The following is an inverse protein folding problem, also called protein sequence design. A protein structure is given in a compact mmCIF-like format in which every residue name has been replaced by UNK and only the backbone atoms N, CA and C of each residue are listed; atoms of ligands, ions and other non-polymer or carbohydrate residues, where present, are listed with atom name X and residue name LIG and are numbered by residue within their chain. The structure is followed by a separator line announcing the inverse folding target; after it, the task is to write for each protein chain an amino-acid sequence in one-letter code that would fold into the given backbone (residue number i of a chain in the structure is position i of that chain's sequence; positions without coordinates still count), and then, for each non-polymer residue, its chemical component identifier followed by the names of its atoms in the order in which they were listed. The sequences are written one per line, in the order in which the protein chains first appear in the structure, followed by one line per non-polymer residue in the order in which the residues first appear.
data_IF_566328169081
#
_entry.id   IF_566328169081
#
_cell.length_a   1.000
_cell.length_b   1.000
_cell.length_c   1.000
_cell.angle_alpha   90.00
_cell.angle_beta   90.00
_cell.angle_gamma   90.00
#
_symmetry.space_group_name_H-M   'P 1'
#
loop_
_entity.id
_entity.type
_entity.pdbx_description
1 polymer ?
#
# COMPACT_ATOMS: atom_id res chain seq x y z
N UNK A 1 27.36 -24.73 2.78
CA UNK A 1 26.87 -23.73 1.86
C UNK A 1 28.06 -23.44 1.44
N UNK A 2 28.13 -22.82 -0.05
CA UNK A 2 29.68 -22.32 -0.63
C UNK A 2 29.12 -20.53 0.02
N UNK A 3 30.43 -19.46 0.38
CA UNK A 3 30.66 -18.53 0.53
C UNK A 3 29.34 -18.10 -0.77
N UNK A 4 29.71 -18.53 -2.00
CA UNK A 4 29.32 -17.70 -3.52
C UNK A 4 27.86 -17.48 -3.05
N UNK A 5 26.80 -18.66 -2.72
CA UNK A 5 25.43 -19.10 -2.03
C UNK A 5 24.72 -18.27 -1.52
N UNK A 6 25.99 -18.29 -0.27
CA UNK A 6 25.31 -17.40 0.67
C UNK A 6 25.22 -15.72 0.43
N UNK A 7 26.20 -15.50 -0.11
CA UNK A 7 26.33 -14.28 -0.98
C UNK A 7 25.07 -13.57 -1.71
N UNK A 8 25.03 -15.10 -2.38
CA UNK A 8 24.33 -14.77 -3.42
C UNK A 8 22.60 -14.24 -2.90
N UNK A 9 22.27 -15.01 -1.79
CA UNK A 9 20.65 -15.31 -1.33
C UNK A 9 20.91 -13.64 -0.35
N UNK A 10 21.53 -13.53 0.29
CA UNK A 10 22.06 -12.16 1.14
C UNK A 10 21.69 -10.74 -0.06
N UNK A 11 22.46 -10.75 -1.43
CA UNK A 11 21.98 -10.05 -1.79
C UNK A 11 20.98 -10.15 -2.98
N UNK A 12 19.87 -10.83 -3.00
CA UNK A 12 19.05 -11.14 -3.49
C UNK A 12 17.74 -11.30 -2.93
N UNK A 13 17.48 -11.03 -1.09
CA UNK A 13 16.91 -11.07 -0.59
C UNK A 13 17.07 -9.41 -0.49
N UNK A 14 17.92 -8.96 0.20
CA UNK A 14 18.35 -7.45 0.29
C UNK A 14 17.83 -6.43 -1.12
N UNK A 15 18.20 -7.17 -2.51
CA UNK A 15 17.27 -6.08 -3.29
C UNK A 15 15.90 -6.56 -3.90
N UNK A 16 15.48 -7.85 -3.80
CA UNK A 16 14.10 -7.80 -3.71
C UNK A 16 13.34 -7.25 -2.51
N UNK A 17 13.76 -7.01 -1.57
CA UNK A 17 13.42 -5.93 -0.68
C UNK A 17 13.15 -4.61 -0.79
N UNK A 18 14.17 -4.03 -1.73
CA UNK A 18 14.28 -2.70 -2.11
C UNK A 18 13.38 -2.18 -2.68
N UNK A 19 13.03 -3.61 -4.16
CA UNK A 19 12.14 -3.71 -5.11
C UNK A 19 10.60 -3.52 -4.59
N UNK A 20 10.24 -4.54 -4.05
CA UNK A 20 9.36 -4.45 -2.95
C UNK A 20 8.48 -2.98 -2.07
N UNK A 21 10.05 -2.69 -1.59
CA UNK A 21 9.55 -1.36 -1.27
C UNK A 21 9.26 -0.07 -1.97
N UNK A 22 9.76 -0.03 -3.08
CA UNK A 22 9.82 0.75 -4.33
C UNK A 22 8.35 0.76 -5.01
N UNK A 23 8.40 -1.07 -5.56
CA UNK A 23 6.75 -1.29 -6.14
C UNK A 23 5.68 -0.58 -5.08
N UNK A 24 5.84 -1.06 -3.90
CA UNK A 24 4.71 -0.21 -3.00
C UNK A 24 4.60 1.50 -2.84
N UNK A 25 5.37 1.49 -3.20
CA UNK A 25 5.07 3.20 -3.08
C UNK A 25 5.03 3.78 -4.71
N UNK A 26 4.89 3.00 -5.06
CA UNK A 26 4.76 3.81 -7.25
C UNK A 26 3.83 3.30 -7.52
N UNK A 27 3.38 1.83 -7.39
CA UNK A 27 2.42 1.49 -7.77
C UNK A 27 1.37 1.38 -7.30
N UNK A 28 1.35 0.63 -5.55
CA UNK A 28 0.48 0.31 -4.66
C UNK A 28 0.03 1.50 -3.81
N UNK A 29 0.56 3.00 -3.52
CA UNK A 29 -0.04 3.98 -3.37
C UNK A 29 -1.19 4.61 -4.40
N UNK A 30 -0.91 4.70 -5.60
CA UNK A 30 -2.14 4.80 -6.25
C UNK A 30 -3.16 3.82 -6.52
N UNK A 31 -2.78 2.44 -6.15
CA UNK A 31 -3.85 1.90 -6.60
C UNK A 31 -4.53 1.61 -4.80
N UNK A 32 -4.00 1.55 -3.78
CA UNK A 32 -4.73 1.52 -2.90
C UNK A 32 -5.89 3.00 -2.26
N UNK A 33 -5.51 3.74 -3.10
CA UNK A 33 -6.28 5.68 -3.52
C UNK A 33 -7.30 5.04 -4.27
N UNK A 34 -7.41 4.28 -4.98
CA UNK A 34 -8.30 3.48 -6.12
C UNK A 34 -9.59 2.89 -5.40
N UNK A 35 -8.60 2.20 -4.66
CA UNK A 35 -9.88 0.95 -4.19
C UNK A 35 -10.40 1.74 -2.87
N UNK A 36 -9.47 2.66 -2.24
CA UNK A 36 -10.82 3.28 -1.17
C UNK A 36 -11.62 4.06 -1.82
N UNK A 37 -11.71 4.97 -2.77
CA UNK A 37 -12.42 5.72 -3.81
C UNK A 37 -13.70 4.92 -4.04
N UNK A 38 -13.29 3.69 -4.73
CA UNK A 38 -13.95 2.40 -5.33
C UNK A 38 -15.22 2.02 -4.00
N UNK A 39 -14.47 1.48 -3.07
CA UNK A 39 -15.52 1.70 -2.37
C UNK A 39 -16.39 2.31 -1.33
N UNK A 40 -15.95 3.89 -1.18
CA UNK A 40 -16.67 4.24 -0.62
C UNK A 40 -17.97 4.84 -1.01
N UNK A 41 -17.75 5.27 -2.74
CA UNK A 41 -18.88 5.14 -3.81
C UNK A 41 -19.59 3.85 -3.23
N UNK A 42 -18.97 2.84 -3.52
CA UNK A 42 -19.86 1.38 -2.95
C UNK A 42 -21.11 1.68 -2.18
N UNK A 43 -20.40 1.55 -0.67
CA UNK A 43 -21.08 1.96 0.97
C UNK A 43 -22.38 3.42 0.13
N UNK A 44 -21.81 4.46 -0.32
CA UNK A 44 -22.68 5.43 -1.08
C UNK A 44 -24.30 4.61 -1.89
N UNK A 45 -23.56 4.11 -2.43
CA UNK A 45 -24.76 3.70 -3.32
C UNK A 45 -25.59 2.71 -2.75
N UNK A 46 -25.23 1.50 -1.82
CA UNK A 46 -25.75 0.63 -0.97
C UNK A 46 -26.50 1.22 0.39
N UNK A 47 -26.20 2.39 0.52
CA UNK A 47 -27.08 3.30 1.73
C UNK A 47 -27.58 3.55 0.79
N UNK A 48 -28.14 4.44 -0.23
CA UNK A 48 -29.17 4.94 -1.04
C UNK A 48 -29.47 4.38 -1.90
N UNK A 49 -29.76 3.08 -2.34
CA UNK A 49 -30.19 1.89 -2.61
C UNK A 49 -31.21 1.11 -1.89
N UNK A 50 -31.46 1.34 -0.66
CA UNK A 50 -32.01 1.17 0.81
C UNK A 50 -33.03 2.15 0.92
N UNK A 51 -32.72 3.48 0.52
CA UNK A 51 -33.64 4.57 0.24
C UNK A 51 -35.32 4.26 -0.45
N UNK A 52 -35.60 2.92 -1.35
CA UNK A 52 -36.77 3.31 -1.87
C UNK A 52 -37.91 3.15 -1.18
N UNK A 53 -37.70 2.90 0.43
CA UNK A 53 -38.90 2.93 1.31
C UNK A 53 -39.18 4.12 1.22
N UNK A 54 -38.62 5.39 0.70
CA UNK A 54 -38.85 6.45 0.90
C UNK A 54 -39.64 7.55 -0.75
N UNK A 55 -39.77 6.74 -1.41
CA UNK A 55 -40.74 6.94 -2.81
C UNK A 55 -39.48 8.05 -3.46
N UNK A 56 -39.89 9.34 -4.31
CA UNK A 56 -39.12 10.38 -4.96
C UNK A 56 -38.27 11.34 -4.09
N UNK A 57 -37.94 10.85 -3.26
CA UNK A 57 -36.83 11.15 -2.46
C UNK A 57 -35.26 11.30 -2.71
N UNK A 58 -35.20 10.52 -3.73
CA UNK A 58 -33.74 10.10 -3.85
C UNK A 58 -32.99 11.29 -4.51
N UNK A 59 -33.71 12.48 -5.18
CA UNK A 59 -33.05 13.58 -5.91
C UNK A 59 -32.76 14.42 -4.68
N UNK A 60 -33.68 14.57 -3.38
CA UNK A 60 -33.90 15.72 -2.42
C UNK A 60 -32.88 15.22 -1.70
N UNK A 61 -32.74 14.35 -1.39
CA UNK A 61 -32.30 13.72 -0.04
C UNK A 61 -30.68 13.42 -1.25
N UNK A 62 -30.20 13.31 -2.02
CA UNK A 62 -28.31 13.67 -2.33
C UNK A 62 -28.46 14.93 -2.66
N UNK A 63 -29.49 15.84 -2.43
CA UNK A 63 -29.14 17.05 -2.81
C UNK A 63 -28.80 17.68 -1.13
N UNK A 64 -29.61 16.79 -0.18
CA UNK A 64 -29.87 17.54 1.39
C UNK A 64 -27.70 16.83 1.98
N UNK A 65 -27.69 15.91 1.93
CA UNK A 65 -26.48 14.86 1.48
C UNK A 65 -25.14 15.33 0.95
N UNK A 66 -25.19 16.01 -0.34
CA UNK A 66 -24.41 17.33 -0.74
C UNK A 66 -24.40 18.47 0.15
N UNK A 67 -25.56 19.35 0.50
CA UNK A 67 -25.51 20.15 0.98
C UNK A 67 -24.66 20.20 2.88
N UNK A 68 -24.83 19.01 2.82
CA UNK A 68 -24.16 18.87 4.55
C UNK A 68 -22.64 18.99 4.56
N UNK A 69 -22.62 19.99 5.55
CA UNK A 69 -20.99 20.61 5.67
C UNK A 69 -20.23 19.30 5.62
N UNK A 70 -18.99 18.86 4.96
CA UNK A 70 -18.37 17.92 5.67
C UNK A 70 -17.71 18.20 6.24
N UNK A 71 -17.09 17.39 7.33
CA UNK A 71 -16.69 18.20 8.08
C UNK A 71 -14.86 18.52 7.80
N UNK A 72 -14.41 19.50 8.31
CA UNK A 72 -13.44 19.77 8.02
C UNK A 72 -11.50 18.89 8.41
N UNK A 73 -11.98 18.20 7.33
CA UNK A 73 -10.95 17.12 7.78
C UNK A 73 -9.13 17.49 7.45
N UNK A 74 -8.72 19.14 7.27
CA UNK A 74 -7.82 19.27 7.03
C UNK A 74 -6.58 18.88 7.64
N UNK A 75 -7.03 19.05 9.16
CA UNK A 75 -5.68 19.10 10.44
C UNK A 75 -5.63 17.63 10.48
N UNK A 76 -6.50 16.48 10.63
CA UNK A 76 -6.73 14.81 10.69
C UNK A 76 -5.68 14.64 9.29
N UNK A 77 -6.04 14.85 7.79
CA UNK A 77 -5.23 14.55 6.89
C UNK A 77 -3.79 15.27 6.95
N UNK A 78 -3.43 16.48 7.01
CA UNK A 78 -2.35 16.82 7.98
C UNK A 78 -1.26 15.51 8.46
N UNK A 79 -1.91 15.23 9.85
CA UNK A 79 -1.55 14.89 10.70
C UNK A 79 -0.82 13.44 9.83
N UNK A 80 -2.34 12.65 9.38
CA UNK A 80 -2.21 11.67 8.49
C UNK A 80 -0.30 11.15 7.65
N UNK A 81 -0.83 12.84 6.94
CA UNK A 81 0.12 13.04 5.57
C UNK A 81 2.04 12.99 6.42
N UNK A 82 2.15 13.50 7.78
CA UNK A 82 3.13 13.73 8.75
C UNK A 82 3.52 12.31 8.84
N UNK A 83 2.32 11.97 9.59
CA UNK A 83 2.89 10.22 10.18
C UNK A 83 3.64 9.36 8.94
N UNK A 84 2.78 9.03 7.75
CA UNK A 84 2.95 8.32 6.75
C UNK A 84 4.49 8.85 6.25
N UNK A 85 4.91 10.00 5.79
CA UNK A 85 5.68 10.51 5.43
C UNK A 85 7.29 10.22 6.15
N UNK A 86 7.23 9.79 7.67
CA UNK A 86 8.02 10.18 8.85
C UNK A 86 8.05 8.50 8.42
N UNK A 87 6.89 7.50 8.16
CA UNK A 87 7.46 6.33 8.52
C UNK A 87 8.18 6.23 7.23
N UNK A 88 7.56 6.58 5.87
CA UNK A 88 8.75 6.39 4.44
C UNK A 88 9.80 6.51 4.36
N UNK A 89 10.45 7.75 4.93
CA UNK A 89 11.53 8.22 5.43
C UNK A 89 12.59 7.31 5.90
N UNK A 90 11.81 6.57 7.01
CA UNK A 90 12.38 5.84 7.68
C UNK A 90 13.04 4.32 7.57
N UNK A 91 11.43 4.03 7.07
CA UNK A 91 11.56 2.59 5.76
C UNK A 91 12.85 3.02 4.70
N UNK A 92 13.08 3.78 3.58
CA UNK A 92 13.82 4.43 2.74
C UNK A 92 15.15 4.06 3.16
N UNK A 93 15.16 5.19 4.40
CA UNK A 93 16.06 5.20 5.27
C UNK A 93 17.06 3.83 5.49
N UNK A 94 16.94 2.53 6.22
CA UNK A 94 16.95 1.68 6.33
C UNK A 94 17.27 0.26 5.35
N UNK A 95 16.32 0.68 4.52
CA UNK A 95 16.42 -0.75 3.20
C UNK A 95 17.64 0.20 2.74
N UNK A 96 17.88 1.58 2.10
CA UNK A 96 18.87 1.57 1.84
C UNK A 96 20.36 1.48 2.47
N UNK A 97 20.35 1.75 3.85
CA UNK A 97 21.73 1.38 4.64
C UNK A 97 22.18 0.04 4.61
N UNK A 98 20.62 -1.06 4.80
CA UNK A 98 21.15 -2.20 4.53
C UNK A 98 21.15 -2.73 3.14
N UNK A 99 21.19 -1.71 1.91
CA UNK A 99 21.37 -2.66 0.49
C UNK A 99 22.92 -2.09 0.32
N UNK A 100 23.31 -1.13 0.77
CA UNK A 100 24.69 -0.24 1.26
C UNK A 100 25.81 -1.35 1.70
N UNK A 101 25.45 -1.47 3.08
CA UNK A 101 25.92 -2.47 3.41
C UNK A 101 26.39 -3.59 3.22
N UNK A 102 25.43 -4.11 2.45
CA UNK A 102 25.21 -5.63 2.26
C UNK A 102 26.14 -5.32 0.96
N UNK A 103 25.79 -4.86 -0.06
CA UNK A 103 26.75 -4.87 -1.16
C UNK A 103 28.28 -4.60 -1.08
N UNK A 104 28.33 -3.73 0.22
CA UNK A 104 29.45 -3.45 0.57
C UNK A 104 30.41 -4.78 1.18
N UNK A 105 29.71 -5.25 2.14
CA UNK A 105 30.14 -6.90 2.51
C UNK A 105 30.25 -7.54 1.74
N UNK A 106 29.01 -8.28 0.88
CA UNK A 106 29.49 -9.01 -0.09
C UNK A 106 30.61 -9.22 -1.03
N UNK A 107 30.56 -7.33 -1.57
CA UNK A 107 31.86 -7.49 -2.32
C UNK A 107 33.07 -7.23 -1.78
N UNK A 108 33.18 -7.34 -0.48
CA UNK A 108 34.49 -7.61 0.38
C UNK A 108 34.83 -9.05 0.91
N UNK A 109 33.53 -9.52 0.64
CA UNK A 109 33.82 -11.06 0.91
C UNK A 109 33.89 -12.13 -0.40
N UNK A 110 33.42 -11.23 -1.13
CA UNK A 110 33.82 -11.65 -3.07
C UNK A 110 35.72 -11.76 -2.86
N UNK A 111 35.73 -10.92 -2.64
CA UNK A 111 37.10 -10.75 -2.71
C UNK A 111 38.19 -11.54 -2.31
N UNK A 112 37.64 -11.74 -0.48
CA UNK A 112 38.66 -12.66 0.30
C UNK A 112 38.41 -13.98 0.32
N UNK A 113 37.13 -14.48 -0.08
CA UNK A 113 36.83 -16.00 -0.33
C UNK A 113 36.93 -16.48 -1.47
N UNK A 114 37.60 -15.23 -2.89
CA UNK A 114 38.07 -15.90 -4.50
C UNK A 114 36.60 -16.21 -5.57
N UNK A 115 35.44 -15.80 -4.97
CA UNK A 115 34.61 -15.84 -6.22
C UNK A 115 34.12 -14.68 -6.90
N UNK A 116 33.63 -14.82 -8.11
CA UNK A 116 33.37 -13.68 -8.85
C UNK A 116 31.93 -13.03 -8.37
N UNK A 117 32.37 -11.46 -8.13
CA UNK A 117 31.07 -10.93 -7.38
C UNK A 117 29.85 -10.85 -8.78
N UNK A 118 30.25 -10.54 -9.72
CA UNK A 118 29.62 -10.30 -11.30
C UNK A 118 28.18 -11.33 -11.45
N UNK A 119 28.38 -12.50 -11.01
CA UNK A 119 27.14 -13.92 -11.27
C UNK A 119 26.71 -14.02 -10.28
N UNK A 120 27.20 -13.35 -9.07
CA UNK A 120 26.42 -12.97 -7.45
C UNK A 120 25.08 -12.14 -7.43
N UNK A 121 25.48 -11.00 -8.32
CA UNK A 121 25.29 -9.45 -8.45
C UNK A 121 23.69 -9.94 -9.71
N UNK A 122 24.34 -10.76 -10.57
CA UNK A 122 23.16 -10.69 -11.80
C UNK A 122 22.23 -11.71 -11.16
N UNK A 123 22.21 -13.01 -10.60
CA UNK A 123 21.53 -13.59 -10.49
C UNK A 123 20.37 -12.53 -9.05
N UNK A 124 20.74 -11.62 -8.51
CA UNK A 124 20.13 -11.02 -7.21
C UNK A 124 19.64 -10.18 -7.90
N UNK A 125 20.17 -9.27 -8.70
CA UNK A 125 18.88 -8.56 -10.43
C UNK A 125 18.06 -9.08 -10.71
N UNK A 126 18.06 -10.46 -11.65
CA UNK A 126 17.37 -10.92 -11.87
C UNK A 126 16.20 -11.66 -11.10
N UNK A 127 16.84 -12.22 -9.41
CA UNK A 127 15.36 -11.97 -8.20
C UNK A 127 14.60 -10.78 -7.67
N UNK A 128 15.49 -9.80 -7.73
CA UNK A 128 15.13 -8.39 -7.97
C UNK A 128 13.71 -7.96 -9.01
N UNK A 129 13.91 -7.87 -10.01
CA UNK A 129 13.22 -8.06 -11.33
C UNK A 129 11.96 -9.09 -11.30
N UNK A 130 11.95 -10.08 -11.15
CA UNK A 130 11.06 -11.30 -10.32
C UNK A 130 10.14 -10.80 -9.23
N UNK A 131 10.74 -10.36 -8.33
CA UNK A 131 9.80 -9.85 -7.09
C UNK A 131 9.48 -8.68 -7.68
N UNK A 132 10.09 -7.48 -8.33
CA UNK A 132 9.14 -6.59 -8.35
C UNK A 132 8.07 -6.58 -9.14
N UNK A 133 8.58 -7.76 -10.08
CA UNK A 133 7.28 -8.27 -11.13
C UNK A 133 5.85 -8.25 -11.04
N UNK A 134 6.27 -10.10 -10.42
CA UNK A 134 4.92 -10.59 -9.22
C UNK A 134 4.44 -9.41 -8.30
N UNK A 135 4.88 -8.31 -7.81
CA UNK A 135 4.09 -7.76 -6.83
C UNK A 135 3.70 -7.09 -7.67
N UNK A 136 3.86 -6.09 -8.64
CA UNK A 136 3.32 -5.14 -9.28
C UNK A 136 1.95 -6.04 -10.09
N UNK A 137 2.22 -7.17 -10.33
CA UNK A 137 0.94 -8.05 -10.83
C UNK A 137 0.56 -8.17 -10.01
N UNK A 138 0.91 -8.56 -8.60
CA UNK A 138 -0.35 -8.93 -7.29
C UNK A 138 -0.94 -7.84 -7.08
N UNK A 139 -0.48 -6.46 -7.15
CA UNK A 139 -1.26 -5.18 -6.89
C UNK A 139 -2.44 -4.62 -8.08
N UNK A 140 -1.76 -5.22 -9.50
CA UNK A 140 -3.05 -4.41 -10.42
C UNK A 140 -3.96 -5.58 -10.63
N UNK A 141 -3.38 -7.23 -10.44
CA UNK A 141 -4.48 -8.32 -10.73
C UNK A 141 -5.31 -8.37 -9.53
N UNK A 142 -5.14 -8.29 -8.10
CA UNK A 142 -5.24 -9.07 -7.12
C UNK A 142 -5.95 -7.29 -6.11
N UNK A 143 -4.88 -7.11 -5.58
CA UNK A 143 -4.96 -6.04 -4.85
C UNK A 143 -6.21 -5.39 -5.12
N UNK A 144 -6.15 -4.50 -6.12
CA UNK A 144 -7.41 -3.87 -7.04
C UNK A 144 -8.37 -4.25 -7.10
N UNK A 145 -8.63 -5.29 -6.86
CA UNK A 145 -10.32 -6.26 -6.57
C UNK A 145 -10.38 -6.99 -5.69
N UNK A 146 -9.73 -6.40 -4.44
CA UNK A 146 -9.92 -7.04 -2.98
C UNK A 146 -11.03 -5.61 -2.35
N UNK A 147 -11.81 -6.33 -1.88
CA UNK A 147 -12.75 -5.21 -0.81
C UNK A 147 -12.26 -5.20 0.97
N UNK A 148 -11.84 -4.23 1.10
CA UNK A 148 -11.19 -3.84 2.22
C UNK A 148 -11.66 -3.58 3.54
N UNK A 149 -12.98 -3.19 3.20
CA UNK A 149 -13.94 -2.31 4.60
C UNK A 149 -15.16 -3.43 4.44
N UNK A 150 -15.34 -4.05 5.35
CA UNK A 150 -16.62 -4.74 5.47
C UNK A 150 -17.87 -3.53 5.17
N UNK A 151 -18.80 -3.57 4.04
CA UNK A 151 -19.47 -2.52 4.07
C UNK A 151 -20.86 -2.61 5.00
N UNK A 152 -21.08 -3.65 6.14
CA UNK A 152 -21.99 -3.96 6.44
C UNK A 152 -21.61 -3.35 8.24
N UNK A 153 -20.11 -3.30 8.46
CA UNK A 153 -19.65 -2.62 9.80
C UNK A 153 -19.34 -0.76 9.32
N UNK A 154 -18.76 -0.67 7.88
CA UNK A 154 -19.02 0.51 7.80
C UNK A 154 -20.62 1.49 7.75
N UNK A 155 -21.55 0.64 7.55
CA UNK A 155 -22.86 1.21 7.68
C UNK A 155 -23.34 1.32 9.16
N UNK A 156 -23.30 0.07 9.82
CA UNK A 156 -23.71 0.22 11.14
C UNK A 156 -22.70 1.44 11.75
N UNK A 157 -21.73 1.50 11.50
CA UNK A 157 -20.84 2.82 12.06
C UNK A 157 -21.30 4.33 11.77
N UNK A 158 -21.78 4.13 10.38
CA UNK A 158 -22.70 5.38 9.90
C UNK A 158 -24.24 6.01 10.80
N UNK A 159 -24.97 4.47 10.94
CA UNK A 159 -26.16 4.67 11.71
C UNK A 159 -25.70 4.80 12.97
N UNK A 160 -24.70 4.38 13.60
CA UNK A 160 -24.91 4.67 14.99
C UNK A 160 -24.24 5.88 15.45
N UNK A 161 -23.43 6.74 14.69
CA UNK A 161 -22.98 8.17 14.39
C UNK A 161 -24.39 8.78 14.45
N UNK A 162 -24.96 8.47 13.34
CA UNK A 162 -26.67 9.46 13.51
C UNK A 162 -27.32 9.35 14.05
N UNK A 163 -27.45 8.38 14.95
CA UNK A 163 -28.75 7.51 16.46
C UNK A 163 -28.16 8.94 17.46
N UNK A 164 -26.35 9.21 17.49
CA UNK A 164 -25.93 9.75 18.02
C UNK A 164 -25.97 11.63 18.49
N UNK A 165 -26.34 11.87 17.08
CA UNK A 165 -26.47 13.02 16.42
C UNK A 165 -28.10 13.58 17.04
N UNK A 166 -28.46 12.46 16.99
CA UNK A 166 -30.24 12.34 16.64
C UNK A 166 -30.74 12.50 18.48
N UNK A 167 -30.01 11.99 19.12
CA UNK A 167 -30.20 12.48 20.39
C UNK A 167 -29.92 13.47 21.41
#
# INVERSE_FOLDING_TARGET
MSPETVSGVVLSVLTASAAILAVFVVVGSPVERRIVQEQTAAVIHDLLKDAPLLGDAEAPLAAYVRSMATPDMTAADAASRAANTALLRKAVLMVGACLVAGFAAVRVWSARAGFAFGPVLRRALVSCLLAAGTETAFLLLVARHFVSADPQAVRLMILEALEKDAA
#
